data_IF_924201392677
#
_entry.id   IF_924201392677
#
_cell.length_a   1.000
_cell.length_b   1.000
_cell.length_c   1.000
_cell.angle_alpha   90.00
_cell.angle_beta   90.00
_cell.angle_gamma   90.00
#
_symmetry.space_group_name_H-M   'P 1'
#
loop_
_entity.id
_entity.type
_entity.pdbx_description
1 polymer ?
#
# COMPACT_ATOMS: atom_id res chain seq x y z
N UNK A 1 3.50 4.08 3.25
CA UNK A 1 2.84 4.64 4.39
C UNK A 1 2.17 5.82 4.17
N UNK A 2 1.21 6.17 5.34
CA UNK A 2 0.17 7.18 5.30
C UNK A 2 -0.60 7.33 4.04
N UNK A 3 -1.40 6.56 3.36
CA UNK A 3 -1.71 6.74 2.16
C UNK A 3 -2.97 7.33 2.43
N UNK A 4 -3.85 7.39 3.42
CA UNK A 4 -5.10 7.34 3.75
C UNK A 4 -4.77 8.50 4.58
N UNK A 5 -3.98 9.25 5.00
CA UNK A 5 -3.83 10.37 6.18
C UNK A 5 -2.92 11.62 5.46
N UNK A 6 -1.72 11.17 4.57
CA UNK A 6 -1.81 12.54 3.78
C UNK A 6 -2.26 12.73 2.60
N UNK A 7 -2.99 13.91 2.59
CA UNK A 7 -3.54 14.01 1.10
C UNK A 7 -2.70 13.88 0.01
N UNK A 8 -1.31 14.71 -0.11
CA UNK A 8 -0.92 14.78 -1.25
C UNK A 8 -0.37 13.33 -1.50
N UNK A 9 0.31 12.09 -0.92
CA UNK A 9 0.74 11.21 -0.41
C UNK A 9 0.08 10.22 -2.30
N UNK A 10 -1.24 9.79 -1.87
CA UNK A 10 -2.06 8.85 -2.97
C UNK A 10 -1.68 9.67 -4.71
N UNK A 11 -1.40 11.20 -4.43
CA UNK A 11 -1.81 11.58 -6.23
C UNK A 11 -0.06 12.05 -6.48
N UNK A 12 0.92 11.84 -5.66
CA UNK A 12 2.47 11.85 -5.66
C UNK A 12 2.62 10.52 -6.24
N UNK A 13 2.47 9.64 -5.54
CA UNK A 13 2.88 8.03 -6.13
C UNK A 13 2.30 7.91 -7.04
N UNK A 14 1.13 8.17 -7.56
CA UNK A 14 0.46 7.95 -8.74
C UNK A 14 1.29 8.88 -10.05
N UNK A 15 1.83 10.00 -9.62
CA UNK A 15 2.33 11.07 -10.84
C UNK A 15 3.48 10.23 -10.99
N UNK A 16 4.25 9.99 -9.94
CA UNK A 16 6.13 9.83 -10.11
C UNK A 16 6.29 8.06 -10.76
N UNK A 17 4.96 7.00 -10.44
CA UNK A 17 4.82 5.57 -11.18
C UNK A 17 4.47 5.76 -12.58
N UNK A 18 3.65 6.94 -13.10
CA UNK A 18 3.31 6.84 -14.14
C UNK A 18 4.31 7.16 -14.80
N UNK A 19 5.45 8.85 -14.79
CA UNK A 19 5.97 9.11 -15.10
C UNK A 19 7.39 7.92 -15.35
N UNK A 20 7.60 7.14 -14.61
CA UNK A 20 8.38 5.57 -14.62
C UNK A 20 9.72 6.54 -13.60
N UNK A 21 9.74 7.50 -12.76
CA UNK A 21 10.45 7.88 -11.79
C UNK A 21 10.63 7.14 -10.49
N UNK A 22 9.66 6.46 -10.49
CA UNK A 22 9.45 5.02 -9.09
C UNK A 22 9.06 4.06 -9.71
N UNK A 23 9.73 2.40 -9.47
CA UNK A 23 9.12 1.82 -9.78
C UNK A 23 7.59 1.34 -9.48
N UNK A 24 6.94 0.00 -9.11
CA UNK A 24 6.15 -0.64 -8.65
C UNK A 24 6.30 0.02 -7.29
N UNK A 25 5.63 0.17 -6.76
CA UNK A 25 5.18 1.34 -5.37
C UNK A 25 4.21 0.15 -4.30
N UNK A 26 4.65 0.28 -3.39
CA UNK A 26 3.83 -0.56 -2.19
C UNK A 26 3.82 0.37 -1.23
N UNK A 27 2.44 1.01 -0.98
CA UNK A 27 1.41 1.88 0.01
C UNK A 27 0.75 1.00 0.56
N UNK A 28 0.59 1.81 2.03
CA UNK A 28 -0.22 1.59 2.90
C UNK A 28 -0.84 2.68 3.76
N UNK A 29 -2.12 2.32 4.26
CA UNK A 29 -2.42 3.23 5.01
C UNK A 29 -1.99 2.81 6.95
N UNK A 30 -1.97 4.42 7.31
CA UNK A 30 -2.02 4.24 8.58
C UNK A 30 -2.48 2.64 9.39
N UNK A 31 -1.40 1.92 10.51
CA UNK A 31 -2.10 0.88 11.17
C UNK A 31 -1.71 -0.34 9.96
N UNK A 32 -1.54 0.20 8.85
CA UNK A 32 -1.19 -1.31 7.93
C UNK A 32 0.24 -1.37 7.73
N UNK A 33 0.70 -2.97 7.67
CA UNK A 33 2.02 -3.58 7.46
C UNK A 33 1.65 -4.60 6.25
N UNK A 34 3.12 -4.39 5.52
CA UNK A 34 3.38 -5.46 4.78
C UNK A 34 4.29 -6.66 4.98
N UNK A 35 4.14 -7.93 5.22
CA UNK A 35 4.41 -9.01 5.21
C UNK A 35 5.08 -9.83 4.34
N UNK A 36 6.88 -9.35 4.07
CA UNK A 36 7.37 -10.20 3.40
C UNK A 36 8.05 -11.29 3.73
N UNK A 37 8.13 -12.13 2.94
CA UNK A 37 9.54 -13.87 3.24
C UNK A 37 9.98 -13.46 1.91
N UNK A 38 11.36 -13.55 2.08
CA UNK A 38 12.30 -12.61 1.30
C UNK A 38 11.85 -11.60 0.80
N UNK A 39 12.17 -11.77 -0.85
CA UNK A 39 11.32 -10.35 -1.77
C UNK A 39 10.17 -10.32 -1.89
N UNK A 40 9.18 -11.83 -1.88
CA UNK A 40 8.00 -11.73 -2.06
C UNK A 40 7.41 -11.30 -0.85
N UNK A 41 5.78 -10.51 -1.16
CA UNK A 41 5.18 -10.40 -0.87
C UNK A 41 3.98 -11.73 -0.37
N UNK A 42 3.94 -11.39 0.86
CA UNK A 42 2.61 -12.92 0.65
C UNK A 42 1.67 -12.61 1.78
N UNK A 43 1.37 -11.02 2.53
CA UNK A 43 0.29 -10.91 2.52
C UNK A 43 0.09 -9.52 3.48
N UNK A 44 -0.87 -8.41 3.23
CA UNK A 44 -0.84 -6.92 4.02
C UNK A 44 -1.83 -7.55 5.73
N UNK A 45 -1.34 -6.70 6.67
CA UNK A 45 -1.73 -7.10 7.77
C UNK A 45 -1.82 -5.45 8.68
N UNK A 46 -3.45 -5.43 8.78
CA UNK A 46 -3.76 -4.23 9.89
C UNK A 46 -4.29 -4.43 11.59
N UNK A 47 -4.01 -3.50 11.91
CA UNK A 47 -4.47 -3.09 13.32
C UNK A 47 -5.84 -2.78 13.34
N UNK A 48 -6.30 -1.97 12.26
CA UNK A 48 -7.69 -1.24 12.48
C UNK A 48 -8.56 -1.69 10.88
N UNK A 49 -9.84 -2.15 11.38
CA UNK A 49 -10.68 -2.69 10.41
C UNK A 49 -11.01 -1.17 9.41
N UNK A 50 -11.27 -1.85 8.09
CA UNK A 50 -11.16 -0.76 6.70
C UNK A 50 -9.80 -0.22 6.09
N UNK A 51 -8.59 -0.43 7.20
CA UNK A 51 -7.44 0.16 6.55
C UNK A 51 -6.93 -0.70 4.98
N UNK A 52 -6.51 -0.14 3.97
CA UNK A 52 -5.81 -0.79 3.40
C UNK A 52 -4.56 -0.92 2.77
N UNK A 53 -3.69 -1.56 2.18
CA UNK A 53 -2.55 -1.68 1.37
C UNK A 53 -2.75 -1.80 0.23
N UNK A 54 -1.88 -1.10 -0.98
CA UNK A 54 -1.90 -0.99 -2.12
C UNK A 54 -0.57 -1.60 -3.07
N UNK A 55 -0.62 -1.90 -4.63
CA UNK A 55 0.37 -1.66 -4.97
C UNK A 55 0.13 -1.09 -6.43
N UNK A 56 1.01 0.13 -6.66
CA UNK A 56 1.07 0.87 -7.65
C UNK A 56 1.73 1.01 -8.94
N UNK A 57 1.39 0.24 -10.09
CA UNK A 57 2.30 -0.32 -10.82
C UNK A 57 1.94 0.49 -12.46
N UNK A 58 3.02 0.68 -12.96
CA UNK A 58 2.98 1.40 -14.20
C UNK A 58 2.09 0.68 -15.65
N UNK A 59 1.01 1.31 -15.84
CA UNK A 59 0.81 0.83 -17.33
C UNK A 59 0.49 1.92 -18.35
N UNK A 60 1.44 1.26 -18.87
CA UNK A 60 1.82 2.75 -20.49
C UNK A 60 1.84 3.73 -19.91
N UNK A 61 1.28 4.92 -19.91
CA UNK A 61 1.75 6.18 -19.33
C UNK A 61 1.17 6.69 -17.86
N UNK A 62 0.21 5.61 -17.46
CA UNK A 62 -0.39 5.81 -16.20
C UNK A 62 -0.29 5.26 -15.22
N UNK A 63 -0.72 5.81 -14.20
CA UNK A 63 -0.35 4.55 -12.47
C UNK A 63 -1.71 4.03 -12.65
N UNK A 64 -1.93 2.40 -12.20
CA UNK A 64 -2.64 1.40 -12.17
C UNK A 64 -2.54 1.35 -10.45
N UNK A 65 -3.83 1.33 -9.54
CA UNK A 65 -3.67 0.84 -8.45
C UNK A 65 -4.61 -0.80 -7.89
N UNK A 66 -4.04 -1.58 -7.45
CA UNK A 66 -4.39 -2.21 -6.64
C UNK A 66 -4.67 -2.73 -5.17
N UNK A 67 -5.64 -2.67 -4.87
CA UNK A 67 -5.85 -2.90 -2.91
C UNK A 67 -5.24 -4.03 -2.66
N UNK A 68 -4.68 -4.34 -2.15
CA UNK A 68 -4.38 -5.84 -1.32
C UNK A 68 -5.63 -5.61 0.19
N UNK A 69 -6.21 -6.47 0.40
CA UNK A 69 -6.96 -6.32 1.68
C UNK A 69 -6.20 -7.00 2.73
N UNK A 70 -6.19 -6.22 3.14
CA UNK A 70 -5.32 -6.65 4.69
C UNK A 70 -6.35 -7.55 5.91
N UNK A 71 -5.39 -8.30 6.27
CA UNK A 71 -5.82 -9.79 7.17
C UNK A 71 -5.69 -8.47 8.68
N UNK A 72 -7.10 -8.54 9.31
CA UNK A 72 -6.94 -8.12 10.86
C UNK A 72 -5.89 -8.68 11.68
N UNK A 73 -5.59 -8.24 12.26
CA UNK A 73 -4.47 -8.42 13.76
C UNK A 73 -5.22 -9.03 14.83
N UNK A 74 -4.89 -9.84 15.75
CA UNK A 74 -6.13 -10.49 16.80
C UNK A 74 -5.70 -9.31 17.65
N UNK A 75 -6.99 -8.82 18.60
CA UNK A 75 -6.63 -7.77 19.91
C UNK A 75 -5.86 -8.39 20.69
N UNK A 76 -4.45 -7.09 20.34
CA UNK A 76 -3.40 -7.66 22.21
C UNK A 76 -4.69 -7.90 22.96
N UNK A 77 -4.46 -9.03 24.07
CA UNK A 77 -5.06 -9.42 24.98
C UNK A 77 -4.74 -8.49 25.92
N UNK A 78 -5.36 -7.91 26.72
CA UNK A 78 -5.42 -7.18 27.77
C UNK A 78 -5.30 -8.07 29.15
#
# INVERSE_FOLDING_TARGET
MHYDSDPGRRPLVHRLVADGTLPTSHCTDDGVGLVYRGTRLVEAVTEQPGKGAYIVERDGDRAVEERIEPRELPRAGR
#
